data_IF_517583393861
#
_entry.id   IF_517583393861
#
_cell.length_a   1.000
_cell.length_b   1.000
_cell.length_c   1.000
_cell.angle_alpha   90.00
_cell.angle_beta   90.00
_cell.angle_gamma   90.00
#
_symmetry.space_group_name_H-M   'P 1'
#
loop_
_entity.id
_entity.type
_entity.pdbx_description
1 polymer ?
#
# COMPACT_ATOMS: atom_id res chain seq x y z
N UNK A 1 -10.77 -49.79 25.44
CA UNK A 1 -9.91 -50.18 27.02
C UNK A 1 -8.78 -48.83 26.35
N UNK A 2 -9.26 -47.72 27.29
CA UNK A 2 -8.40 -47.57 28.70
C UNK A 2 -7.13 -46.87 28.56
N UNK A 3 -6.41 -46.24 28.33
CA UNK A 3 -5.28 -45.40 29.04
C UNK A 3 -3.86 -45.91 29.21
N UNK A 4 -2.83 -45.25 28.50
CA UNK A 4 -1.72 -44.65 29.24
C UNK A 4 -0.96 -43.59 29.20
N UNK A 5 -1.37 -42.04 29.57
CA UNK A 5 -0.57 -41.53 30.67
C UNK A 5 0.96 -40.82 30.29
N UNK A 6 0.53 -39.50 30.27
CA UNK A 6 1.40 -38.44 30.44
C UNK A 6 3.20 -38.59 31.01
N UNK A 7 3.66 -37.40 30.72
CA UNK A 7 4.87 -37.17 31.20
C UNK A 7 5.02 -35.68 31.10
N UNK A 8 4.44 -35.06 32.03
CA UNK A 8 4.83 -33.37 31.99
C UNK A 8 6.55 -33.29 33.09
N UNK A 9 7.31 -33.06 32.73
CA UNK A 9 8.93 -32.48 32.77
C UNK A 9 9.09 -30.98 33.10
N UNK A 10 8.62 -30.64 34.23
CA UNK A 10 8.95 -28.81 34.45
C UNK A 10 10.52 -29.20 35.07
N UNK A 11 10.72 -27.73 35.26
CA UNK A 11 11.91 -27.56 36.14
C UNK A 11 12.09 -25.74 36.05
N UNK A 12 11.45 -25.71 37.09
CA UNK A 12 11.74 -24.10 38.05
C UNK A 12 12.81 -23.87 38.39
N UNK A 13 13.05 -22.54 38.03
CA UNK A 13 14.71 -21.57 38.35
C UNK A 13 14.14 -20.62 38.66
N UNK A 14 14.26 -19.47 40.21
CA UNK A 14 13.93 -18.86 40.73
C UNK A 14 15.50 -17.69 39.80
N UNK A 15 15.29 -16.48 39.52
CA UNK A 15 15.69 -15.12 40.48
C UNK A 15 15.32 -13.73 39.19
N UNK A 16 14.81 -13.17 40.19
CA UNK A 16 15.15 -12.31 41.29
C UNK A 16 15.38 -10.75 40.65
N UNK A 17 14.72 -9.54 40.05
CA UNK A 17 14.28 -8.39 40.32
C UNK A 17 15.93 -7.90 41.04
N UNK A 18 15.99 -6.56 40.04
CA UNK A 18 16.63 -5.01 39.96
C UNK A 18 15.70 -4.22 40.10
N UNK A 19 15.38 -3.55 40.83
CA UNK A 19 14.48 -2.40 41.19
C UNK A 19 15.18 -1.46 41.26
N UNK A 20 15.31 0.04 40.49
CA UNK A 20 15.70 1.12 41.29
C UNK A 20 15.93 2.44 40.15
N UNK A 21 14.93 3.65 40.52
CA UNK A 21 14.68 4.61 39.94
C UNK A 21 15.80 5.02 41.12
N UNK A 22 16.89 6.35 40.22
CA UNK A 22 17.51 7.85 40.72
C UNK A 22 16.59 8.74 39.71
N UNK A 23 15.70 9.48 40.60
CA UNK A 23 15.40 10.96 40.74
C UNK A 23 16.10 11.29 41.26
N UNK A 24 17.35 12.50 40.77
CA UNK A 24 17.79 13.51 41.21
C UNK A 24 17.34 14.90 41.00
N UNK A 25 16.50 15.69 41.56
CA UNK A 25 16.34 17.04 41.53
C UNK A 25 17.34 18.00 42.17
N UNK A 26 17.63 19.04 41.83
CA UNK A 26 18.09 20.29 42.44
C UNK A 26 17.45 21.76 41.56
N UNK A 27 16.55 21.79 42.72
CA UNK A 27 15.43 23.44 42.54
C UNK A 27 16.76 24.48 43.31
N UNK A 28 16.98 25.43 42.42
CA UNK A 28 17.72 26.55 42.77
C UNK A 28 17.45 27.95 41.38
N UNK A 29 16.52 28.66 41.89
CA UNK A 29 16.32 29.83 42.16
C UNK A 29 17.23 31.01 41.57
N UNK A 30 16.99 32.09 41.00
CA UNK A 30 16.88 33.34 40.41
C UNK A 30 18.44 33.67 39.98
N UNK A 31 18.28 34.04 38.61
CA UNK A 31 18.54 35.94 38.88
C UNK A 31 18.38 36.21 37.44
N UNK A 32 18.03 37.42 37.35
CA UNK A 32 17.30 38.21 35.99
C UNK A 32 18.51 38.90 35.40
N UNK A 33 17.69 39.37 33.72
CA UNK A 33 18.02 40.25 33.14
C UNK A 33 19.41 40.20 31.70
N UNK A 34 19.43 40.59 30.33
CA UNK A 34 19.94 40.85 29.46
C UNK A 34 20.50 42.09 29.75
N UNK A 35 20.96 43.01 28.55
CA UNK A 35 21.21 42.99 27.31
C UNK A 35 22.59 42.83 26.48
N UNK A 36 21.89 42.65 24.94
CA UNK A 36 22.42 43.22 23.66
C UNK A 36 23.97 43.21 22.88
N UNK A 37 23.77 43.02 21.60
CA UNK A 37 24.53 43.63 20.96
C UNK A 37 24.50 42.62 19.55
N UNK A 38 23.35 43.13 18.53
CA UNK A 38 23.98 43.25 17.52
C UNK A 38 25.21 42.28 16.17
N UNK A 39 24.33 42.15 14.87
CA UNK A 39 25.41 42.10 13.92
C UNK A 39 24.19 42.56 12.88
N UNK A 40 24.26 43.30 12.31
CA UNK A 40 23.51 43.17 11.47
C UNK A 40 24.40 43.60 9.28
N UNK A 41 24.05 42.59 8.90
CA UNK A 41 24.50 42.87 7.38
C UNK A 41 23.32 43.06 6.16
N UNK A 42 22.92 44.27 5.77
CA UNK A 42 21.85 44.05 4.73
C UNK A 42 23.01 43.63 2.96
N UNK A 43 22.41 43.00 2.15
CA UNK A 43 21.07 43.10 1.07
C UNK A 43 21.33 42.82 -0.28
N UNK A 44 20.29 42.28 -0.71
CA UNK A 44 20.46 42.61 -2.03
C UNK A 44 18.57 42.65 -2.58
N UNK A 45 17.97 42.99 -3.15
CA UNK A 45 16.86 43.33 -3.63
C UNK A 45 17.21 42.72 -4.88
N UNK A 46 16.29 41.90 -6.07
CA UNK A 46 15.58 42.85 -6.75
C UNK A 46 14.50 41.28 -7.79
N UNK A 47 13.64 42.21 -8.38
CA UNK A 47 12.18 41.56 -8.61
C UNK A 47 12.40 40.49 -9.97
N UNK A 48 11.53 39.66 -10.45
CA UNK A 48 11.19 39.24 -11.92
C UNK A 48 9.71 38.73 -12.11
N UNK A 49 8.90 39.78 -12.65
CA UNK A 49 7.61 40.77 -13.42
C UNK A 49 7.68 39.50 -14.82
N UNK A 50 6.37 38.77 -15.42
CA UNK A 50 6.06 37.99 -16.35
C UNK A 50 5.45 36.77 -16.41
N UNK A 51 4.88 36.30 -16.95
CA UNK A 51 3.66 36.50 -17.52
C UNK A 51 3.11 35.74 -18.32
N UNK A 52 1.42 35.61 -18.28
CA UNK A 52 0.22 34.87 -18.85
C UNK A 52 0.21 33.79 -19.23
N UNK A 53 -0.07 32.96 -18.82
CA UNK A 53 -1.20 32.11 -19.88
C UNK A 53 -1.84 30.56 -19.08
N UNK A 54 -3.18 31.12 -19.41
CA UNK A 54 -3.89 29.61 -18.90
C UNK A 54 -4.02 28.91 -20.07
N UNK A 55 -3.86 27.20 -19.40
CA UNK A 55 -3.78 25.86 -20.31
C UNK A 55 -4.54 25.06 -19.16
N UNK A 56 -5.98 25.49 -19.13
CA UNK A 56 -6.74 24.24 -18.38
C UNK A 56 -6.80 22.99 -19.53
N UNK A 57 -5.39 22.71 -19.53
CA UNK A 57 -5.82 20.92 -19.82
C UNK A 57 -6.36 19.75 -18.96
N UNK A 58 -7.57 19.79 -18.54
CA UNK A 58 -8.24 18.76 -17.98
C UNK A 58 -7.95 17.21 -18.75
N UNK A 59 -7.30 16.40 -18.10
CA UNK A 59 -7.13 15.05 -18.78
C UNK A 59 -8.04 14.22 -17.70
N UNK A 60 -9.63 14.17 -17.91
CA UNK A 60 -10.59 13.54 -16.64
C UNK A 60 -11.18 12.57 -17.38
N UNK A 61 -11.53 12.80 -18.32
CA UNK A 61 -12.32 12.65 -19.49
C UNK A 61 -12.33 11.20 -20.03
N UNK A 62 -11.10 10.78 -20.44
CA UNK A 62 -10.48 9.84 -21.25
C UNK A 62 -10.33 8.47 -19.94
N UNK A 63 -10.41 8.68 -19.24
CA UNK A 63 -10.14 6.82 -18.53
C UNK A 63 -11.49 6.83 -18.09
N UNK A 64 -12.42 7.79 -17.86
CA UNK A 64 -13.89 7.44 -17.55
C UNK A 64 -14.44 6.58 -18.59
N UNK A 65 -14.21 7.01 -19.83
CA UNK A 65 -14.79 6.12 -21.27
C UNK A 65 -14.94 5.15 -21.55
N UNK A 66 -13.31 4.48 -21.02
CA UNK A 66 -12.79 2.96 -21.56
C UNK A 66 -13.15 2.39 -20.60
N UNK A 67 -12.91 2.63 -19.85
CA UNK A 67 -13.68 1.68 -18.55
C UNK A 67 -15.53 0.75 -18.88
N UNK A 68 -16.06 1.41 -18.97
CA UNK A 68 -17.63 1.58 -19.17
C UNK A 68 -18.07 0.62 -20.64
N UNK A 69 -16.55 0.23 -21.38
CA UNK A 69 -16.95 0.11 -22.65
C UNK A 69 -15.74 -1.84 -22.44
N UNK A 70 -15.86 -1.82 -21.38
CA UNK A 70 -14.14 -2.79 -21.35
C UNK A 70 -14.94 -4.69 -21.61
N UNK A 71 -16.25 -4.73 -21.37
CA UNK A 71 -17.21 -5.97 -21.94
C UNK A 71 -16.25 -7.56 -21.56
N UNK A 72 -15.97 -7.53 -19.99
CA UNK A 72 -15.37 -8.51 -19.57
C UNK A 72 -16.19 -9.71 -19.42
N UNK A 73 -15.20 -10.65 -19.69
CA UNK A 73 -16.46 -12.08 -19.71
C UNK A 73 -15.81 -13.09 -18.12
N UNK A 74 -16.48 -13.21 -16.98
CA UNK A 74 -16.23 -14.07 -16.19
C UNK A 74 -15.33 -15.44 -16.61
N UNK A 75 -14.46 -15.89 -15.67
CA UNK A 75 -13.42 -16.54 -15.58
C UNK A 75 -12.17 -16.48 -17.50
N UNK A 76 -12.71 -14.92 -17.82
CA UNK A 76 -11.84 -14.76 -18.67
C UNK A 76 -10.29 -14.32 -18.22
N UNK A 77 -8.98 -14.84 -18.74
CA UNK A 77 -7.74 -13.73 -17.97
C UNK A 77 -7.53 -12.17 -18.73
N UNK A 78 -7.32 -11.77 -17.53
CA UNK A 78 -7.19 -9.73 -17.38
C UNK A 78 -5.98 -9.83 -17.13
N UNK A 79 -4.97 -8.56 -17.59
CA UNK A 79 -4.04 -7.98 -16.90
C UNK A 79 -3.72 -6.00 -17.01
N UNK A 80 -5.15 -5.89 -18.42
CA UNK A 80 -4.60 -4.15 -18.06
C UNK A 80 -5.19 -3.54 -17.21
N UNK A 81 -5.04 -2.29 -16.73
CA UNK A 81 -5.51 -1.59 -16.02
C UNK A 81 -6.99 -1.38 -15.53
N UNK A 82 -7.78 -1.18 -17.22
CA UNK A 82 -9.22 -1.21 -17.82
C UNK A 82 -9.99 -2.49 -17.51
N UNK A 83 -9.53 -3.86 -18.15
CA UNK A 83 -10.04 -4.73 -17.92
C UNK A 83 -10.06 -5.19 -16.61
N UNK A 84 -8.84 -5.13 -15.30
CA UNK A 84 -9.13 -5.90 -14.25
C UNK A 84 -9.85 -5.19 -13.67
N UNK A 85 -9.49 -4.00 -13.75
CA UNK A 85 -10.45 -3.19 -12.49
C UNK A 85 -12.16 -3.30 -12.84
N UNK A 86 -12.76 -2.89 -14.24
CA UNK A 86 -13.58 -3.82 -14.97
C UNK A 86 -14.57 -5.08 -14.39
N UNK A 87 -13.02 -6.03 -14.40
CA UNK A 87 -13.62 -7.70 -14.17
C UNK A 87 -14.23 -7.66 -12.30
N UNK A 88 -13.18 -7.04 -11.43
CA UNK A 88 -13.72 -6.76 -10.36
C UNK A 88 -14.48 -6.36 -9.74
N UNK A 89 -14.38 -5.06 -10.39
CA UNK A 89 -16.24 -3.82 -10.33
C UNK A 89 -17.35 -4.78 -10.97
N UNK A 90 -17.37 -6.42 -11.74
CA UNK A 90 -18.29 -6.98 -12.17
C UNK A 90 -18.63 -8.14 -11.29
N UNK A 91 -17.73 -8.65 -11.17
CA UNK A 91 -17.89 -10.33 -10.67
C UNK A 91 -17.11 -10.49 -8.89
N UNK A 92 -16.49 -8.94 -8.14
CA UNK A 92 -16.36 -8.69 -6.86
C UNK A 92 -15.32 -9.91 -6.76
N UNK A 93 -14.09 -10.10 -7.69
CA UNK A 93 -13.19 -11.37 -7.89
C UNK A 93 -11.88 -11.13 -8.51
N UNK A 94 -10.83 -11.43 -8.86
CA UNK A 94 -9.88 -11.77 -9.50
C UNK A 94 -10.16 -12.17 -10.60
N UNK A 95 -9.65 -12.15 -11.50
CA UNK A 95 -9.11 -12.77 -13.21
C UNK A 95 -8.43 -13.81 -12.42
N UNK A 96 -9.29 -15.33 -13.37
CA UNK A 96 -8.47 -15.97 -13.08
C UNK A 96 -6.52 -16.55 -12.90
N UNK A 97 -6.24 -15.50 -13.73
CA UNK A 97 -4.75 -15.25 -13.63
C UNK A 97 -4.09 -15.42 -12.63
N UNK A 98 -4.82 -14.84 -11.50
CA UNK A 98 -3.86 -13.94 -10.77
C UNK A 98 -4.22 -14.87 -9.90
N UNK A 99 -3.17 -15.25 -8.66
CA UNK A 99 -2.76 -16.04 -7.59
C UNK A 99 -2.18 -15.10 -6.64
N UNK A 100 -2.24 -15.59 -5.04
CA UNK A 100 -1.70 -14.93 -4.01
C UNK A 100 -0.42 -15.23 -3.70
N UNK A 101 0.55 -13.93 -3.38
CA UNK A 101 2.14 -14.35 -2.89
C UNK A 101 2.14 -16.31 -1.84
N UNK A 102 1.04 -16.29 -0.96
CA UNK A 102 1.26 -17.93 -0.40
C UNK A 102 1.25 -18.87 -1.57
N UNK A 103 0.45 -18.60 -2.44
CA UNK A 103 0.09 -19.62 -3.71
C UNK A 103 1.10 -19.81 -4.65
N UNK A 104 2.04 -18.54 -4.77
CA UNK A 104 3.04 -18.35 -6.09
C UNK A 104 4.03 -19.11 -5.18
N UNK A 105 4.08 -18.78 -3.82
CA UNK A 105 5.57 -19.56 -2.78
C UNK A 105 5.72 -20.89 -3.25
N UNK A 106 4.32 -21.21 -2.54
CA UNK A 106 3.64 -22.96 -3.01
C UNK A 106 4.45 -23.56 -3.79
N UNK A 107 4.64 -22.71 -4.79
CA UNK A 107 4.68 -23.63 -6.50
C UNK A 107 6.53 -23.05 -7.13
N UNK A 108 6.91 -22.52 -5.93
CA UNK A 108 8.13 -22.35 -6.30
C UNK A 108 8.68 -21.26 -6.33
N UNK A 109 7.84 -20.04 -6.41
CA UNK A 109 8.06 -18.79 -6.63
C UNK A 109 8.90 -18.04 -5.84
N UNK A 110 10.31 -17.85 -6.20
CA UNK A 110 11.02 -16.92 -5.10
C UNK A 110 11.03 -15.07 -5.79
N UNK A 111 10.53 -14.12 -5.20
CA UNK A 111 10.22 -12.84 -5.72
C UNK A 111 11.87 -12.14 -6.16
N UNK A 112 12.77 -12.55 -5.45
CA UNK A 112 14.19 -12.33 -5.80
C UNK A 112 14.91 -12.50 -7.19
N UNK A 113 14.48 -14.04 -7.66
CA UNK A 113 14.89 -14.48 -8.46
C UNK A 113 14.18 -14.13 -9.43
N UNK A 114 12.85 -13.45 -9.46
CA UNK A 114 11.93 -12.94 -10.30
C UNK A 114 11.10 -14.16 -11.52
N UNK A 115 11.25 -15.24 -10.88
CA UNK A 115 10.60 -16.14 -11.49
C UNK A 115 9.38 -17.14 -11.14
N UNK A 116 8.69 -16.47 -11.71
CA UNK A 116 6.88 -16.59 -11.49
C UNK A 116 6.74 -16.96 -12.46
N UNK A 117 6.78 -16.65 -13.90
CA UNK A 117 6.53 -17.55 -14.69
C UNK A 117 7.23 -18.53 -15.35
N UNK A 118 8.93 -18.84 -14.19
CA UNK A 118 9.34 -20.33 -14.93
C UNK A 118 8.58 -21.89 -13.75
N UNK A 119 7.42 -20.81 -13.11
CA UNK A 119 7.01 -21.76 -12.33
C UNK A 119 5.15 -21.91 -12.18
N UNK A 120 5.06 -20.60 -13.24
CA UNK A 120 3.53 -20.63 -13.14
C UNK A 120 3.12 -20.72 -14.96
N UNK A 121 2.46 -21.05 -15.70
CA UNK A 121 1.82 -20.29 -16.76
C UNK A 121 1.11 -19.17 -17.12
N UNK A 122 2.11 -17.62 -17.25
CA UNK A 122 1.55 -16.90 -17.57
C UNK A 122 0.54 -15.57 -16.05
N UNK A 123 1.16 -16.63 -15.03
CA UNK A 123 0.19 -15.21 -13.98
C UNK A 123 1.00 -14.29 -13.49
N UNK A 124 0.12 -13.46 -12.37
CA UNK A 124 0.17 -12.46 -12.16
C UNK A 124 -0.29 -13.05 -10.70
N UNK A 125 0.69 -12.13 -9.38
CA UNK A 125 0.33 -11.87 -8.20
C UNK A 125 -0.66 -10.59 -7.73
N UNK A 126 -1.77 -11.29 -7.24
CA UNK A 126 -3.12 -10.34 -6.22
C UNK A 126 -4.27 -11.36 -5.67
N UNK A 127 -4.38 -10.21 -5.07
CA UNK A 127 -5.21 -11.18 -3.94
C UNK A 127 -4.85 -10.89 -2.22
N UNK A 128 -3.56 -10.46 -2.21
CA UNK A 128 -3.16 -10.44 -0.76
C UNK A 128 -3.88 -8.84 0.15
N UNK A 129 -3.62 -8.87 0.70
CA UNK A 129 -4.27 -7.69 1.84
C UNK A 129 -3.38 -6.39 1.59
N UNK A 130 -3.89 -5.81 1.64
CA UNK A 130 -3.54 -4.05 1.13
C UNK A 130 -3.81 -3.19 2.99
N UNK A 131 -2.88 -2.90 3.32
CA UNK A 131 -2.97 -2.20 4.63
C UNK A 131 -2.97 -0.80 4.58
N UNK A 132 -3.25 -0.16 3.56
CA UNK A 132 -3.46 1.50 3.30
C UNK A 132 -2.47 2.08 4.94
N UNK A 133 -1.75 2.01 5.21
CA UNK A 133 -0.73 2.27 6.31
C UNK A 133 -0.63 3.69 6.05
N UNK A 134 -0.42 4.41 5.07
CA UNK A 134 -0.08 5.92 4.64
C UNK A 134 -1.38 6.71 4.69
N UNK A 135 -2.36 5.63 4.52
CA UNK A 135 -4.08 6.36 4.58
C UNK A 135 -3.99 7.31 3.30
N UNK A 136 -3.99 6.88 1.89
CA UNK A 136 -3.74 7.39 1.10
C UNK A 136 -5.36 7.23 0.48
N UNK A 137 -5.69 6.19 0.83
CA UNK A 137 -7.56 5.24 0.82
C UNK A 137 -8.66 5.45 1.83
N UNK A 138 -9.34 5.86 0.93
CA UNK A 138 -10.91 5.98 2.18
C UNK A 138 -10.78 4.82 3.10
N UNK A 139 -10.91 5.24 4.32
CA UNK A 139 -10.81 4.16 5.82
C UNK A 139 -12.96 4.67 6.53
N UNK A 140 -12.99 3.29 6.06
CA UNK A 140 -14.55 2.63 6.73
C UNK A 140 -14.44 1.96 7.62
N UNK A 141 -15.23 1.46 8.60
CA UNK A 141 -15.74 0.77 9.64
C UNK A 141 -15.59 -1.17 9.06
N UNK A 142 -14.96 -1.47 8.99
CA UNK A 142 -15.18 -3.14 8.35
C UNK A 142 -14.88 -3.55 7.23
N UNK A 143 -14.35 -2.00 6.42
CA UNK A 143 -13.60 -2.48 5.12
C UNK A 143 -12.25 -2.85 4.84
N UNK A 144 -11.99 -3.23 4.01
CA UNK A 144 -10.41 -3.93 3.59
C UNK A 144 -10.24 -3.93 2.36
N UNK A 145 -8.96 -3.75 2.30
CA UNK A 145 -8.77 -3.70 0.66
C UNK A 145 -7.75 -4.35 0.51
N UNK A 146 -7.40 -5.16 -0.27
CA UNK A 146 -6.37 -5.92 -1.05
C UNK A 146 -5.81 -5.45 -2.55
N UNK A 147 -4.64 -6.00 -3.01
CA UNK A 147 -3.85 -5.47 -4.08
C UNK A 147 -3.43 -6.23 -5.37
N UNK A 148 -3.47 -6.45 -6.36
CA UNK A 148 -2.87 -6.82 -7.26
C UNK A 148 -2.09 -6.51 -8.50
N UNK A 149 -1.26 -6.96 -9.16
CA UNK A 149 -0.49 -6.32 -9.95
C UNK A 149 -0.88 -6.24 -11.33
N UNK A 150 -0.46 -5.69 -12.27
CA UNK A 150 -1.20 -4.87 -13.41
C UNK A 150 0.24 -4.97 -14.52
N UNK A 151 -0.18 -5.32 -15.34
CA UNK A 151 0.92 -5.39 -16.88
C UNK A 151 2.01 -5.61 -16.63
N UNK A 152 1.61 -7.07 -15.71
CA UNK A 152 2.92 -8.22 -15.58
C UNK A 152 2.91 -8.94 -16.83
N UNK A 153 4.67 -8.95 -17.22
CA UNK A 153 5.08 -10.06 -18.41
C UNK A 153 6.12 -10.67 -18.51
N UNK A 154 6.15 -11.08 -16.46
CA UNK A 154 7.34 -12.37 -16.49
C UNK A 154 8.41 -11.15 -15.72
N UNK A 155 8.99 -12.43 -15.32
CA UNK A 155 10.73 -11.96 -14.79
C UNK A 155 10.17 -10.79 -13.04
N UNK A 156 10.77 -9.93 -13.16
CA UNK A 156 10.64 -8.89 -11.42
C UNK A 156 9.17 -7.95 -11.58
N UNK A 157 8.48 -8.16 -11.02
CA UNK A 157 7.30 -7.38 -10.94
C UNK A 157 7.42 -6.29 -10.80
N UNK A 158 6.52 -5.14 -11.41
CA UNK A 158 6.31 -3.96 -12.14
C UNK A 158 5.94 -3.10 -11.00
N UNK A 159 5.51 -1.72 -10.87
CA UNK A 159 5.58 -0.61 -10.13
C UNK A 159 3.69 -0.77 -9.90
N UNK A 160 2.80 -1.39 -10.94
CA UNK A 160 1.59 -1.11 -10.96
C UNK A 160 0.92 -1.99 -10.50
N UNK A 161 -0.51 -1.34 -9.53
CA UNK A 161 -0.74 -2.31 -9.00
C UNK A 161 -2.28 -1.70 -9.09
N UNK A 162 -3.51 -2.67 -8.80
CA UNK A 162 -5.06 -2.52 -8.69
C UNK A 162 -4.94 -2.19 -7.11
N UNK A 163 -5.79 -1.73 -6.38
CA UNK A 163 -6.07 -2.16 -5.38
C UNK A 163 -7.49 -1.82 -5.24
N UNK A 164 -7.92 -2.52 -4.18
CA UNK A 164 -9.87 -2.77 -4.29
C UNK A 164 -10.17 -3.05 -2.85
N UNK A 165 -11.38 -2.41 -2.80
CA UNK A 165 -11.60 -2.90 -1.19
C UNK A 165 -13.09 -4.32 -1.47
N UNK A 166 -13.46 -4.77 -0.55
CA UNK A 166 -14.70 -5.77 0.12
C UNK A 166 -16.21 -5.16 -0.04
N UNK A 167 -15.96 -3.64 -0.17
CA UNK A 167 -17.04 -2.67 -0.50
C UNK A 167 -17.23 -1.98 -1.91
N UNK A 168 -16.40 -2.41 -3.13
CA UNK A 168 -16.54 -2.16 -4.34
C UNK A 168 -15.65 -0.74 -4.80
N UNK A 169 -14.36 -0.09 -3.69
CA UNK A 169 -14.32 0.45 -4.15
C UNK A 169 -12.68 0.04 -5.10
N UNK A 170 -12.35 0.96 -6.21
CA UNK A 170 -11.18 0.46 -7.25
C UNK A 170 -10.51 1.39 -7.59
N UNK A 171 -9.34 1.27 -6.84
CA UNK A 171 -8.21 2.11 -7.22
C UNK A 171 -7.11 1.38 -8.03
N UNK A 172 -6.27 2.41 -8.58
CA UNK A 172 -4.83 2.50 -9.38
C UNK A 172 -3.87 3.03 -8.93
N UNK A 173 -2.68 2.90 -9.28
CA UNK A 173 -1.61 3.23 -8.99
C UNK A 173 -0.61 2.92 -10.05
N UNK A 174 0.48 3.88 -10.44
CA UNK A 174 1.01 3.64 -11.68
C UNK A 174 2.81 3.37 -11.15
N UNK A 175 2.58 4.12 -9.54
CA UNK A 175 3.80 4.37 -9.11
C UNK A 175 3.97 3.88 -7.01
N UNK A 176 4.17 2.82 -7.82
CA UNK A 176 4.43 1.94 -6.45
C UNK A 176 3.92 2.19 -5.27
N UNK A 177 2.31 2.37 -4.98
CA UNK A 177 1.79 2.90 -3.91
C UNK A 177 1.70 4.63 -4.07
N UNK A 178 2.58 5.49 -4.64
CA UNK A 178 2.79 6.89 -3.88
C UNK A 178 1.63 7.61 -3.80
N UNK A 179 0.78 7.05 -5.18
CA UNK A 179 -0.50 7.95 -5.62
C UNK A 179 -1.17 6.99 -6.11
N UNK A 180 -2.69 7.27 -5.91
CA UNK A 180 -3.93 6.58 -6.91
C UNK A 180 -4.58 7.13 -7.17
N UNK A 181 -5.29 7.08 -8.69
CA UNK A 181 -6.42 7.13 -9.36
C UNK A 181 -7.62 6.27 -8.87
N UNK A 182 -8.43 6.84 -8.45
CA UNK A 182 -9.50 6.28 -8.50
C UNK A 182 -10.67 6.19 -9.76
N UNK A 183 -11.03 4.58 -9.83
CA UNK A 183 -11.48 4.19 -11.24
C UNK A 183 -13.00 3.63 -10.74
N UNK A 184 -13.45 2.71 -10.00
CA UNK A 184 -14.41 2.87 -9.14
C UNK A 184 -15.17 3.31 -7.64
N UNK A 185 -16.15 3.91 -7.61
CA UNK A 185 -16.82 4.30 -6.49
C UNK A 185 -18.11 3.80 -5.70
N UNK A 186 -18.16 4.53 -4.42
CA UNK A 186 -19.82 3.74 -4.02
C UNK A 186 -20.95 4.06 -4.79
N UNK A 187 -21.46 3.13 -4.99
CA UNK A 187 -22.45 3.35 -6.34
C UNK A 187 -22.60 3.57 -7.79
N UNK A 188 -21.44 3.10 -8.36
CA UNK A 188 -21.38 3.15 -9.61
C UNK A 188 -21.80 1.84 -10.28
#
# INVERSE_FOLDING_TARGET
MKNLKSGLKGLFALLAIILAVWVNGVDSLFEDQPPDSSISIASSSQPIAGEEAIETATPLQESAETAAASGVIEGQPYSTKDEVAAYIHQFHDLPPNYLTKDEAEALGWDNAEGNLWEVTDGMSIGGDYFGNREGLLPKKAGRTYYEADIDYDGGYRGAERIVYSDDGLIFYTADHYESFEQLYGEGD
#
